data_IF_545891743279
#
_entry.id   IF_545891743279
#
_cell.length_a   1.000
_cell.length_b   1.000
_cell.length_c   1.000
_cell.angle_alpha   90.00
_cell.angle_beta   90.00
_cell.angle_gamma   90.00
#
_symmetry.space_group_name_H-M   'P 1'
#
loop_
_entity.id
_entity.type
_entity.pdbx_description
1 polymer ?
#
# COMPACT_ATOMS: atom_id res chain seq x y z
N UNK A 1 1.16 1.56 14.78
CA UNK A 1 0.48 0.58 14.72
C UNK A 1 -1.04 0.68 15.95
N UNK A 2 -0.41 1.47 17.31
CA UNK A 2 -1.79 1.54 18.06
C UNK A 2 -2.35 2.81 17.46
N UNK A 3 -1.75 4.09 17.10
CA UNK A 3 -2.48 5.38 16.29
C UNK A 3 -3.26 5.12 15.42
N UNK A 4 -2.69 3.88 14.58
CA UNK A 4 -4.03 3.71 13.68
C UNK A 4 -4.97 3.01 14.04
N UNK A 5 -4.94 2.16 15.12
CA UNK A 5 -5.72 1.11 16.10
C UNK A 5 -6.39 1.95 16.49
N UNK A 6 -6.62 3.14 17.23
CA UNK A 6 -7.45 3.92 17.92
C UNK A 6 -7.53 5.46 17.13
N UNK A 7 -7.38 5.34 15.83
CA UNK A 7 -8.24 6.29 15.29
C UNK A 7 -9.29 5.58 14.07
N UNK A 8 -8.91 4.30 14.01
CA UNK A 8 -10.47 3.82 13.14
C UNK A 8 -11.17 2.52 13.65
N UNK A 9 -10.75 2.03 14.74
CA UNK A 9 -11.37 1.19 15.53
C UNK A 9 -11.97 1.58 16.31
N UNK A 10 -13.00 0.78 16.77
CA UNK A 10 -14.38 0.71 18.42
C UNK A 10 -13.65 0.32 18.81
N UNK A 11 -14.17 1.21 20.25
CA UNK A 11 -13.99 0.20 21.63
C UNK A 11 -14.07 -1.14 21.54
N UNK A 12 -13.63 -1.92 22.10
CA UNK A 12 -14.05 -3.55 22.65
C UNK A 12 -14.93 -4.26 21.09
N UNK A 13 -14.10 -3.72 19.84
CA UNK A 13 -14.63 -4.76 18.97
C UNK A 13 -13.57 -5.03 18.28
N UNK A 14 -13.79 -6.31 17.11
CA UNK A 14 -12.60 -6.94 16.87
C UNK A 14 -12.60 -6.18 15.52
N UNK A 15 -10.96 -6.12 15.09
CA UNK A 15 -11.04 -5.10 13.54
C UNK A 15 -9.46 -5.88 12.99
N UNK A 16 -9.63 -5.63 11.59
CA UNK A 16 -8.12 -5.87 11.01
C UNK A 16 -7.90 -4.53 10.91
N UNK A 17 -6.47 -4.13 11.15
CA UNK A 17 -6.32 -2.51 10.97
C UNK A 17 -4.85 -2.37 9.78
N UNK A 18 -4.64 -2.05 8.66
CA UNK A 18 -3.78 -2.16 7.93
C UNK A 18 -2.94 -0.73 8.09
N UNK A 19 -1.92 -0.66 8.07
CA UNK A 19 -1.54 0.77 7.17
C UNK A 19 -0.83 0.39 5.72
N UNK A 20 -1.10 0.91 4.93
CA UNK A 20 -0.76 1.49 3.72
C UNK A 20 -0.33 2.90 3.31
N UNK A 21 1.21 3.01 3.79
CA UNK A 21 1.74 4.29 3.28
C UNK A 21 3.15 3.96 2.88
N UNK A 22 4.14 4.61 3.05
CA UNK A 22 6.13 4.07 2.64
C UNK A 22 5.66 3.06 2.66
N UNK A 23 5.40 1.72 3.59
CA UNK A 23 5.37 0.63 3.46
C UNK A 23 3.90 0.17 4.06
N UNK A 24 3.98 -1.13 4.63
CA UNK A 24 2.81 -1.52 4.78
C UNK A 24 2.66 -2.29 5.83
N UNK A 25 1.45 -2.57 6.40
CA UNK A 25 1.64 -3.59 7.81
C UNK A 25 0.13 -4.19 7.56
N UNK A 26 -0.37 -5.19 8.90
CA UNK A 26 -1.67 -5.95 9.12
C UNK A 26 -1.56 -5.90 10.31
N UNK A 27 -2.59 -5.51 10.97
CA UNK A 27 -2.29 -5.95 12.33
C UNK A 27 -3.81 -6.59 12.79
N UNK A 28 -4.23 -7.53 13.59
CA UNK A 28 -5.14 -7.72 13.95
C UNK A 28 -5.69 -7.30 15.70
N UNK A 29 -6.65 -6.39 15.98
CA UNK A 29 -7.10 -6.23 17.39
C UNK A 29 -8.82 -6.90 17.69
N UNK A 30 -7.95 -7.28 18.69
CA UNK A 30 -9.53 -8.66 19.47
C UNK A 30 -10.47 -7.57 20.23
N UNK A 31 -10.03 -6.19 20.47
CA UNK A 31 -10.96 -5.73 21.56
C UNK A 31 -10.20 -5.02 22.44
N UNK A 32 -8.75 -5.60 22.75
CA UNK A 32 -8.08 -5.14 23.95
C UNK A 32 -6.48 -5.47 23.77
N UNK A 33 -6.33 -6.50 22.62
CA UNK A 33 -4.84 -7.18 22.88
C UNK A 33 -4.41 -7.09 20.46
N UNK A 34 -3.55 -7.35 20.50
CA UNK A 34 -2.95 -7.07 19.10
C UNK A 34 -2.14 -8.16 19.01
N UNK A 35 -2.76 -8.76 17.61
CA UNK A 35 -1.84 -9.63 17.14
C UNK A 35 -1.70 -9.44 15.96
N UNK A 36 -0.11 -9.82 15.29
CA UNK A 36 0.49 -9.91 14.34
C UNK A 36 0.92 -10.84 13.75
N UNK A 37 0.07 -11.50 12.92
CA UNK A 37 0.31 -12.86 11.95
C UNK A 37 1.54 -12.71 11.53
N UNK A 38 1.64 -12.07 10.14
CA UNK A 38 2.87 -11.04 9.44
C UNK A 38 3.85 -11.04 9.86
N UNK A 39 4.73 -10.90 10.54
CA UNK A 39 6.16 -10.12 10.71
C UNK A 39 6.94 -9.48 9.67
N UNK A 40 6.59 -8.24 9.80
CA UNK A 40 7.31 -7.44 8.94
C UNK A 40 8.98 -7.48 8.64
N UNK A 41 9.33 -8.17 7.51
CA UNK A 41 10.74 -7.74 7.66
C UNK A 41 11.15 -6.78 6.62
N UNK A 42 10.25 -5.37 6.50
CA UNK A 42 10.74 -4.60 5.38
C UNK A 42 10.74 -4.35 4.04
N UNK A 43 11.10 -3.45 3.77
CA UNK A 43 10.90 -3.12 2.45
C UNK A 43 11.39 -4.09 0.90
N UNK A 44 12.56 -4.60 1.24
CA UNK A 44 13.27 -5.66 0.67
C UNK A 44 12.37 -6.86 0.31
N UNK A 45 11.79 -7.15 0.84
CA UNK A 45 11.28 -8.66 1.60
C UNK A 45 9.45 -8.85 1.47
N UNK A 46 9.63 -7.86 1.94
CA UNK A 46 7.99 -7.58 2.02
C UNK A 46 7.14 -6.18 1.68
N UNK A 47 5.72 -5.31 2.27
CA UNK A 47 5.49 -4.24 2.08
C UNK A 47 4.72 -4.47 1.09
N UNK A 48 3.72 -5.02 0.42
CA UNK A 48 3.38 -5.14 -0.65
C UNK A 48 1.95 -4.53 -0.16
N UNK A 49 1.65 -3.75 -1.59
CA UNK A 49 0.57 -2.30 -1.87
C UNK A 49 1.37 -1.39 -1.59
N UNK A 50 1.95 -0.83 -0.73
CA UNK A 50 2.81 0.20 -0.29
C UNK A 50 3.29 0.96 -1.49
N UNK A 51 3.87 2.58 -0.93
CA UNK A 51 4.09 3.54 -1.69
C UNK A 51 5.46 2.70 -2.29
N UNK A 52 6.36 2.47 -1.49
CA UNK A 52 7.90 1.70 -2.04
C UNK A 52 7.46 0.47 -2.80
N UNK A 53 6.59 -0.12 -2.71
CA UNK A 53 6.14 -1.62 -3.45
C UNK A 53 5.69 -0.75 -4.63
N UNK A 54 4.64 -0.33 -4.92
CA UNK A 54 4.56 0.30 -6.21
C UNK A 54 5.64 1.29 -6.72
N UNK A 55 6.06 2.22 -6.03
CA UNK A 55 7.52 3.18 -6.83
C UNK A 55 8.75 1.74 -7.24
N UNK A 56 8.73 0.64 -6.59
CA UNK A 56 9.59 0.16 -7.16
C UNK A 56 9.43 -1.03 -8.64
N UNK A 57 8.13 -1.50 -8.46
CA UNK A 57 7.60 -2.15 -9.37
C UNK A 57 7.67 -0.84 -10.78
N UNK A 58 7.12 0.15 -10.50
CA UNK A 58 7.23 1.62 -11.61
C UNK A 58 8.03 1.49 -12.19
N UNK A 59 9.27 1.62 -11.61
CA UNK A 59 10.96 1.44 -12.18
C UNK A 59 11.71 0.60 -12.71
N UNK A 60 10.99 -1.20 -12.06
CA UNK A 60 11.34 -2.28 -12.62
C UNK A 60 10.65 -2.25 -14.09
N UNK A 61 9.48 -2.20 -13.70
CA UNK A 61 8.61 -1.56 -15.47
C UNK A 61 8.84 -0.60 -16.49
N UNK A 62 9.27 0.10 -15.71
CA UNK A 62 10.05 1.20 -17.21
C UNK A 62 11.53 0.32 -17.43
N UNK A 63 12.25 -0.02 -16.74
CA UNK A 63 13.79 -0.34 -17.25
C UNK A 63 13.71 -2.20 -18.07
N UNK A 64 12.14 -2.76 -17.42
CA UNK A 64 11.76 -3.78 -18.78
C UNK A 64 11.32 -3.62 -19.61
N UNK A 65 10.64 -2.29 -20.27
CA UNK A 65 10.27 -2.00 -20.90
C UNK A 65 8.71 -2.59 -21.12
N UNK A 66 8.36 -2.62 -19.86
CA UNK A 66 6.92 -2.96 -19.72
C UNK A 66 5.66 -2.32 -19.34
N UNK A 67 5.77 -0.35 -19.36
CA UNK A 67 5.31 0.48 -19.54
C UNK A 67 4.52 0.32 -20.50
N UNK A 68 3.76 0.65 -21.13
CA UNK A 68 3.22 1.60 -22.68
C UNK A 68 3.37 2.55 -22.99
N UNK A 69 4.19 2.73 -24.10
CA UNK A 69 4.90 3.84 -24.77
C UNK A 69 4.38 5.94 -24.27
N UNK A 70 3.27 6.14 -24.10
CA UNK A 70 2.64 7.13 -23.81
C UNK A 70 2.86 7.19 -22.60
N UNK A 71 2.35 6.14 -21.56
CA UNK A 71 2.82 6.09 -19.86
C UNK A 71 4.20 6.25 -19.68
N UNK A 72 5.19 5.69 -20.37
CA UNK A 72 6.76 5.68 -20.21
C UNK A 72 7.15 7.02 -20.47
N UNK A 73 7.01 7.44 -21.55
CA UNK A 73 7.22 8.63 -22.10
C UNK A 73 6.86 9.98 -20.63
N UNK A 74 5.55 10.33 -19.94
CA UNK A 74 4.65 10.67 -18.84
C UNK A 74 5.88 10.33 -17.85
N UNK A 75 6.47 9.52 -17.30
CA UNK A 75 7.33 9.06 -16.15
C UNK A 75 8.19 9.43 -16.19
N UNK A 76 9.06 9.46 -17.56
CA UNK A 76 10.11 9.85 -17.80
C UNK A 76 10.25 11.68 -17.74
N UNK A 77 9.65 12.43 -18.31
CA UNK A 77 9.34 14.03 -18.08
C UNK A 77 8.84 13.81 -16.47
N UNK A 78 8.81 13.05 -15.80
CA UNK A 78 7.79 14.02 -14.18
C UNK A 78 9.56 13.20 -13.41
N UNK A 79 10.18 12.29 -13.63
CA UNK A 79 11.13 12.04 -12.69
C UNK A 79 13.02 11.31 -13.47
N UNK A 80 13.55 11.88 -12.86
CA UNK A 80 15.09 11.47 -12.87
C UNK A 80 14.57 10.17 -13.11
N UNK A 81 15.03 10.03 -14.15
CA UNK A 81 15.35 7.93 -14.43
C UNK A 81 16.57 7.52 -14.80
N UNK A 82 17.66 7.95 -14.61
CA UNK A 82 19.19 7.94 -14.86
C UNK A 82 19.54 7.07 -13.85
N UNK A 83 20.37 6.33 -14.61
CA UNK A 83 20.46 4.43 -14.07
C UNK A 83 21.46 4.67 -12.63
N UNK A 84 22.38 5.98 -13.00
CA UNK A 84 23.38 6.22 -11.83
C UNK A 84 22.29 6.91 -10.53
N UNK A 85 21.90 8.00 -10.76
CA UNK A 85 20.84 8.75 -9.75
C UNK A 85 19.90 7.76 -9.36
N UNK A 86 19.32 6.79 -9.95
CA UNK A 86 18.61 5.68 -8.85
C UNK A 86 19.19 4.94 -8.27
N UNK A 87 20.51 4.06 -8.80
CA UNK A 87 21.74 3.52 -8.04
C UNK A 87 22.14 4.36 -6.86
N UNK A 88 22.13 5.28 -6.94
CA UNK A 88 22.86 6.31 -5.76
C UNK A 88 21.63 6.48 -4.69
N UNK A 89 20.58 6.46 -4.96
CA UNK A 89 19.61 7.31 -4.02
C UNK A 89 19.33 5.73 -3.28
N UNK A 90 19.31 4.44 -4.34
CA UNK A 90 18.99 3.02 -3.45
C UNK A 90 19.81 2.37 -2.41
N UNK A 91 21.54 2.58 -3.21
CA UNK A 91 22.41 1.78 -2.33
C UNK A 91 22.99 2.88 -1.56
N UNK A 92 23.07 4.00 -1.91
CA UNK A 92 24.24 5.06 -0.83
C UNK A 92 23.65 6.49 -0.43
N UNK A 93 22.30 6.55 -0.48
CA UNK A 93 21.51 7.30 0.42
C UNK A 93 20.84 6.79 1.23
N UNK A 94 20.19 7.31 2.77
CA UNK A 94 19.40 7.19 3.34
C UNK A 94 18.27 6.57 2.94
N UNK A 95 17.69 6.24 3.44
CA UNK A 95 15.87 5.93 3.36
C UNK A 95 15.28 5.70 2.23
N UNK A 96 15.84 4.74 1.05
CA UNK A 96 15.73 4.26 -0.12
C UNK A 96 14.05 3.87 -0.02
N UNK A 97 13.80 3.06 0.86
CA UNK A 97 11.77 2.96 1.27
C UNK A 97 11.45 4.28 0.62
N UNK A 98 11.28 5.22 1.31
CA UNK A 98 11.27 6.90 0.99
C UNK A 98 11.33 7.24 -0.31
N UNK A 99 12.60 7.41 -0.65
CA UNK A 99 12.63 7.54 -2.28
C UNK A 99 11.90 6.70 -3.17
N UNK A 100 11.88 5.32 -3.50
CA UNK A 100 10.81 4.45 -3.83
C UNK A 100 9.32 5.00 -3.99
N UNK A 101 8.78 5.15 -2.52
CA UNK A 101 7.32 5.49 -2.53
C UNK A 101 7.45 6.92 -2.93
N UNK A 102 8.35 7.72 -3.09
CA UNK A 102 7.80 9.06 -3.97
C UNK A 102 7.09 8.94 -5.66
N UNK A 103 7.55 7.84 -6.22
CA UNK A 103 6.97 6.76 -7.50
C UNK A 103 5.77 6.80 -7.72
N UNK A 104 4.72 6.44 -6.49
CA UNK A 104 3.58 6.17 -6.10
C UNK A 104 2.81 7.09 -6.56
N UNK A 105 3.17 8.35 -6.45
CA UNK A 105 2.61 9.33 -6.70
C UNK A 105 2.12 9.52 -8.55
N UNK A 106 2.95 9.07 -9.19
CA UNK A 106 3.10 9.05 -10.46
C UNK A 106 1.63 7.71 -10.71
N UNK A 107 1.76 6.72 -10.28
CA UNK A 107 0.45 5.60 -10.20
C UNK A 107 -0.36 6.19 -9.99
N UNK A 108 -0.76 7.06 -8.20
CA UNK A 108 -2.24 7.52 -8.39
C UNK A 108 -2.63 8.74 -9.07
N UNK A 109 -1.74 9.12 -9.82
CA UNK A 109 -2.43 10.43 -11.19
C UNK A 109 -2.66 9.46 -12.33
N UNK A 110 -2.22 8.67 -12.36
CA UNK A 110 -2.39 7.81 -13.67
C UNK A 110 -3.25 6.36 -13.23
N UNK A 111 -4.04 6.12 -12.04
CA UNK A 111 -4.64 5.41 -11.57
C UNK A 111 -5.95 4.97 -12.95
N UNK A 112 -6.40 5.42 -13.63
CA UNK A 112 -6.92 5.11 -14.46
C UNK A 112 -7.21 4.37 -15.57
N UNK A 113 -5.36 4.54 -16.20
CA UNK A 113 -5.07 4.01 -17.40
C UNK A 113 -5.02 2.15 -17.08
N UNK A 114 -5.13 1.68 -18.32
CA UNK A 114 -4.93 0.31 -18.15
C UNK A 114 -3.56 -0.36 -17.35
N UNK A 115 -2.59 -0.03 -17.78
CA UNK A 115 -1.60 -0.20 -16.75
C UNK A 115 -1.87 0.64 -15.62
N UNK A 116 -1.78 1.21 -14.96
CA UNK A 116 -2.20 1.35 -13.62
C UNK A 116 -2.94 1.17 -13.03
N UNK A 117 -4.47 1.12 -13.41
CA UNK A 117 -5.40 -0.13 -13.05
C UNK A 117 -4.96 -1.73 -12.56
N UNK A 118 -4.41 -2.13 -13.74
CA UNK A 118 -3.39 -3.68 -13.46
C UNK A 118 -2.16 -3.85 -12.07
N UNK A 119 -1.54 -2.44 -12.25
CA UNK A 119 -0.60 -2.62 -11.22
C UNK A 119 -1.09 -2.64 -9.77
N UNK A 120 -2.23 -1.36 -9.26
CA UNK A 120 -2.62 -1.17 -8.49
C UNK A 120 -3.80 -2.43 -8.14
N UNK A 121 -3.95 -3.38 -8.70
CA UNK A 121 -5.10 -4.51 -8.91
C UNK A 121 -4.06 -5.74 -8.01
N UNK A 122 -3.13 -5.73 -8.88
CA UNK A 122 -2.13 -6.68 -8.32
C UNK A 122 -0.99 -6.73 -7.18
N UNK A 123 -1.21 -5.12 -6.98
CA UNK A 123 -0.48 -4.86 -5.19
C UNK A 123 -1.71 -5.39 -4.05
N UNK A 124 -2.89 -4.44 -4.20
CA UNK A 124 -3.76 -5.23 -3.38
C UNK A 124 -3.98 -6.86 -3.31
N UNK A 125 -4.26 -6.86 -4.48
CA UNK A 125 -4.57 -8.57 -4.52
C UNK A 125 -3.46 -9.20 -3.56
N UNK A 126 -2.10 -8.74 -3.73
CA UNK A 126 -1.03 -9.85 -2.88
C UNK A 126 -1.26 -9.52 -1.70
N UNK A 127 -1.62 -7.90 -1.37
CA UNK A 127 -1.49 -7.55 0.49
C UNK A 127 -2.76 -8.45 0.74
N UNK A 128 -3.94 -8.40 0.28
CA UNK A 128 -4.75 -9.02 0.83
C UNK A 128 -4.50 -10.70 1.31
N UNK A 129 -4.00 -11.45 -0.23
CA UNK A 129 -3.78 -12.69 0.08
C UNK A 129 -2.57 -12.96 0.89
N UNK A 130 -1.93 -12.13 1.02
CA UNK A 130 -0.57 -12.85 2.22
C UNK A 130 -0.69 -12.07 3.26
N UNK A 131 -1.34 -11.22 3.78
CA UNK A 131 -1.79 -10.64 4.94
C UNK A 131 -3.10 -10.72 5.45
N UNK A 132 -4.08 -10.12 5.14
CA UNK A 132 -4.93 -9.58 5.67
C UNK A 132 -5.99 -11.27 5.96
N UNK A 133 -5.83 -12.26 4.85
CA UNK A 133 -6.69 -13.89 4.69
C UNK A 133 -5.66 -14.92 5.70
N UNK A 134 -4.69 -14.23 6.42
CA UNK A 134 -4.31 -15.00 7.33
C UNK A 134 -4.43 -15.30 8.88
N UNK A 135 -6.23 -14.43 8.62
CA UNK A 135 -7.10 -14.24 9.46
C UNK A 135 -8.10 -14.94 9.68
N UNK A 136 -8.70 -15.87 10.20
CA UNK A 136 -9.76 -16.94 9.96
C UNK A 136 -11.05 -15.95 9.83
N UNK A 137 -11.35 -15.52 10.43
CA UNK A 137 -12.23 -14.49 10.42
C UNK A 137 -12.47 -12.90 9.49
N UNK A 138 -11.34 -12.56 9.05
CA UNK A 138 -11.47 -11.78 8.51
C UNK A 138 -12.37 -11.35 7.05
N UNK A 139 -13.26 -12.18 6.78
CA UNK A 139 -14.72 -11.80 6.37
C UNK A 139 -15.66 -11.49 7.20
N UNK A 140 -15.54 -12.05 8.53
CA UNK A 140 -16.44 -11.48 9.52
C UNK A 140 -16.95 -9.78 10.35
N UNK A 141 -15.19 -9.29 10.08
CA UNK A 141 -14.73 -8.24 10.91
C UNK A 141 -14.76 -7.56 9.52
N UNK A 142 -14.90 -5.98 10.48
CA UNK A 142 -14.60 -4.39 9.72
C UNK A 142 -12.88 -4.65 9.59
N UNK A 143 -12.20 -3.96 8.00
CA UNK A 143 -10.85 -3.99 7.76
C UNK A 143 -10.29 -2.39 7.51
N UNK A 144 -9.62 -1.80 8.51
CA UNK A 144 -9.71 -0.54 8.69
C UNK A 144 -8.38 -0.01 8.18
N UNK A 145 -8.42 0.85 7.36
CA UNK A 145 -7.18 1.40 6.43
C UNK A 145 -6.20 3.02 7.01
N UNK A 146 -5.23 2.59 7.19
CA UNK A 146 -4.03 4.04 7.26
C UNK A 146 -3.35 4.34 6.58
N UNK A 147 -3.08 5.50 6.01
CA UNK A 147 -2.20 5.98 4.78
C UNK A 147 -2.95 6.76 4.00
N UNK A 148 -1.61 7.20 3.21
CA UNK A 148 -1.69 7.67 1.67
C UNK A 148 -1.81 6.67 0.66
N UNK A 149 -1.80 5.34 0.41
CA UNK A 149 -2.17 5.01 -0.25
C UNK A 149 -3.57 4.10 -0.71
N UNK A 150 -4.11 3.93 0.76
CA UNK A 150 -5.27 3.33 0.92
C UNK A 150 -6.10 4.67 1.07
N UNK A 151 -5.68 5.95 1.07
CA UNK A 151 -6.84 6.78 0.85
C UNK A 151 -6.85 7.32 -0.35
N UNK A 152 -5.73 7.62 -1.08
CA UNK A 152 -5.51 8.04 -2.51
C UNK A 152 -6.52 7.01 -3.88
N UNK A 153 -5.86 5.74 -3.81
CA UNK A 153 -6.65 4.21 -4.36
C UNK A 153 -7.77 3.54 -3.38
N UNK A 154 -8.69 4.37 -2.43
CA UNK A 154 -9.80 3.77 -1.84
C UNK A 154 -10.85 3.14 -2.79
N UNK A 155 -11.33 3.26 -3.83
CA UNK A 155 -12.06 3.06 -4.87
C UNK A 155 -11.49 2.06 -5.14
N UNK A 156 -10.15 1.48 -5.89
CA UNK A 156 -9.90 0.56 -6.51
C UNK A 156 -9.31 -0.54 -5.41
N UNK A 157 -9.12 -0.15 -4.18
CA UNK A 157 -8.79 -0.50 -2.83
C UNK A 157 -10.04 -1.83 -2.50
N UNK A 158 -11.42 -0.90 -1.92
CA UNK A 158 -12.50 -1.53 -2.28
C UNK A 158 -13.04 -2.37 -3.27
N UNK A 159 -12.54 -2.54 -4.22
CA UNK A 159 -12.99 -3.15 -5.75
C UNK A 159 -12.62 -4.52 -5.47
N UNK A 160 -10.87 -4.58 -4.84
CA UNK A 160 -10.12 -5.34 -4.60
C UNK A 160 -11.11 -6.11 -2.97
N UNK A 161 -10.86 -5.56 -1.73
CA UNK A 161 -11.37 -6.51 -0.97
C UNK A 161 -12.99 -7.13 -1.34
N UNK A 162 -13.80 -6.49 -1.68
CA UNK A 162 -15.38 -7.04 -2.25
C UNK A 162 -15.22 -8.23 -3.56
N UNK A 163 -13.93 -8.40 -4.13
CA UNK A 163 -13.52 -9.22 -4.89
C UNK A 163 -13.55 -10.85 -3.98
N UNK A 164 -13.06 -10.52 -2.76
CA UNK A 164 -12.71 -11.58 -1.63
C UNK A 164 -13.75 -11.27 -0.62
N UNK A 165 -14.74 -11.41 -0.77
CA UNK A 165 -15.76 -10.90 0.31
C UNK A 165 -15.46 -10.42 1.42
N UNK A 166 -14.16 -9.30 1.67
CA UNK A 166 -13.98 -9.02 2.74
C UNK A 166 -14.91 -7.16 2.59
N UNK A 167 -15.20 -6.87 3.74
CA UNK A 167 -15.77 -5.88 4.52
C UNK A 167 -14.69 -4.65 4.72
N UNK A 168 -14.92 -3.28 4.04
CA UNK A 168 -13.82 -2.67 4.12
C UNK A 168 -14.29 -1.56 5.25
N UNK A 169 -13.84 -1.31 6.39
CA UNK A 169 -14.07 -0.26 7.24
C UNK A 169 -13.85 1.13 6.67
N UNK A 170 -13.57 1.75 7.68
CA UNK A 170 -12.62 3.15 7.72
C UNK A 170 -11.13 3.20 7.17
N UNK A 171 -11.24 4.29 6.25
CA UNK A 171 -10.26 4.56 5.14
C UNK A 171 -9.85 5.90 5.48
N UNK A 172 -8.74 6.22 6.31
CA UNK A 172 -7.99 7.54 6.55
C UNK A 172 -6.63 7.63 5.75
N UNK A 173 -6.46 9.10 5.61
CA UNK A 173 -5.34 9.28 5.85
C UNK A 173 -4.10 9.32 6.80
N UNK A 174 -4.74 9.50 7.70
CA UNK A 174 -3.19 9.88 8.22
C UNK A 174 -4.01 9.77 9.90
N UNK A 175 -3.27 9.02 11.01
CA UNK A 175 -4.30 8.77 12.83
C UNK A 175 -4.79 9.39 13.29
N UNK A 176 -4.14 11.15 12.50
CA UNK A 176 -5.00 12.13 13.09
C UNK A 176 -6.28 12.66 12.64
N UNK A 177 -6.78 12.07 11.46
CA UNK A 177 -8.02 12.90 11.33
C UNK A 177 -8.77 11.74 11.26
N UNK A 178 -8.41 10.48 12.51
CA UNK A 178 -9.53 9.68 13.34
C UNK A 178 -9.48 10.04 14.79
N UNK A 179 -8.75 10.93 14.73
CA UNK A 179 -8.55 11.17 16.58
C UNK A 179 -9.93 12.68 16.70
N UNK A 180 -9.92 13.46 15.84
CA UNK A 180 -10.74 14.88 16.18
C UNK A 180 -12.60 14.32 15.76
#
# INVERSE_FOLDING_TARGET
TYAAIYSTAEENSKSIVCILGTGSNCTYYDGENIDQRVISLGYILMDDASGNYFGRQLLRDYYFNRIPDETSKKFNEEFDLDAETIKNNLYKQPYPNTYLSTFAKFLINNKDSDYGQSLIKRGFNLFIERQILQFSDAKEIPIHFVGSISFYLKKELEQCLNAYGLKAGNIIRKPIDGLL
#
